data_IF_095337936895
#
_entry.id   IF_095337936895
#
_cell.length_a   1.000
_cell.length_b   1.000
_cell.length_c   1.000
_cell.angle_alpha   90.00
_cell.angle_beta   90.00
_cell.angle_gamma   90.00
#
_symmetry.space_group_name_H-M   'P 1'
#
loop_
_entity.id
_entity.type
_entity.pdbx_description
1 polymer ?
#
# COMPACT_ATOMS: atom_id res chain seq x y z
N UNK A 1 26.05 25.14 -6.37
CA UNK A 1 24.99 25.11 -6.96
C UNK A 1 23.90 24.12 -7.02
N UNK A 2 24.68 22.80 -7.06
CA UNK A 2 24.19 21.44 -6.98
C UNK A 2 23.85 21.62 -5.85
N UNK A 3 25.02 21.85 -4.45
CA UNK A 3 24.63 21.69 -3.23
C UNK A 3 23.50 22.30 -2.95
N UNK A 4 23.33 22.98 -3.55
CA UNK A 4 22.18 24.11 -2.79
C UNK A 4 20.74 23.34 -3.13
N UNK A 5 20.50 22.37 -4.39
CA UNK A 5 18.98 21.67 -4.91
C UNK A 5 19.33 20.38 -3.86
N UNK A 6 20.75 19.83 -3.58
CA UNK A 6 20.59 18.65 -2.58
C UNK A 6 19.83 19.01 -0.96
N UNK A 7 20.18 20.19 -0.75
CA UNK A 7 20.04 20.66 0.64
C UNK A 7 18.65 20.80 0.64
N UNK A 8 17.62 21.54 -0.53
CA UNK A 8 16.47 21.77 -0.49
C UNK A 8 15.66 20.63 -0.59
N UNK A 9 15.87 19.37 -1.65
CA UNK A 9 15.58 18.31 -1.39
C UNK A 9 15.38 17.32 -0.22
N UNK A 10 16.45 17.34 0.41
CA UNK A 10 16.31 16.46 1.58
C UNK A 10 15.50 17.51 3.22
N UNK A 11 15.28 19.03 2.51
CA UNK A 11 14.89 19.89 3.21
C UNK A 11 12.78 19.64 3.20
N UNK A 12 12.66 19.23 1.79
CA UNK A 12 11.63 19.83 1.36
C UNK A 12 10.88 17.87 1.96
N UNK A 13 11.81 16.89 1.43
CA UNK A 13 11.32 15.55 1.69
C UNK A 13 10.34 15.51 3.10
N UNK A 14 10.70 15.72 4.67
CA UNK A 14 10.34 15.68 5.45
C UNK A 14 8.60 16.64 5.45
N UNK A 15 8.36 17.50 4.76
CA UNK A 15 7.24 18.19 4.30
C UNK A 15 6.00 17.43 3.47
N UNK A 16 6.79 16.99 2.54
CA UNK A 16 6.43 15.86 1.49
C UNK A 16 5.98 14.56 2.24
N UNK A 17 6.50 13.91 3.19
CA UNK A 17 6.20 12.96 4.02
C UNK A 17 5.58 13.39 5.25
N UNK A 18 4.99 14.45 5.63
CA UNK A 18 4.00 14.57 6.67
C UNK A 18 2.54 14.48 5.34
N UNK A 19 2.71 15.74 4.96
CA UNK A 19 1.56 15.47 3.48
C UNK A 19 0.99 14.08 3.01
N UNK A 20 1.92 13.24 3.04
CA UNK A 20 1.74 12.12 2.48
C UNK A 20 1.20 11.31 3.46
N UNK A 21 1.54 11.25 4.51
CA UNK A 21 0.89 11.03 6.35
C UNK A 21 -0.06 10.83 6.40
N UNK A 22 -0.64 12.09 6.51
CA UNK A 22 -1.42 12.97 7.08
C UNK A 22 -2.72 12.44 5.93
N UNK A 23 -2.31 12.45 4.40
CA UNK A 23 -3.65 12.55 3.71
C UNK A 23 -3.93 10.93 3.18
N UNK A 24 -2.72 9.79 3.17
CA UNK A 24 -2.57 8.25 3.36
C UNK A 24 -3.48 8.24 4.15
N UNK A 25 -3.36 8.24 5.51
CA UNK A 25 -3.98 8.07 6.95
C UNK A 25 -5.28 8.00 6.69
N UNK A 26 -6.12 9.49 6.28
CA UNK A 26 -7.04 10.49 6.05
C UNK A 26 -7.92 9.59 4.81
N UNK A 27 -7.51 9.55 3.54
CA UNK A 27 -7.83 8.69 2.80
C UNK A 27 -8.03 6.91 2.96
N UNK A 28 -7.27 6.71 3.61
CA UNK A 28 -7.48 5.07 3.76
C UNK A 28 -8.77 5.03 5.24
N UNK A 29 -8.93 6.20 5.86
CA UNK A 29 -9.43 6.28 6.63
C UNK A 29 -9.03 5.71 8.30
N UNK A 30 -8.31 6.24 8.57
CA UNK A 30 -7.89 6.19 9.85
C UNK A 30 -8.47 6.87 11.25
N UNK A 31 -9.02 6.08 12.11
CA UNK A 31 -9.57 6.75 13.43
C UNK A 31 -9.61 6.98 14.53
N UNK A 32 -8.07 5.99 14.85
CA UNK A 32 -7.26 5.67 15.92
C UNK A 32 -6.16 6.40 15.86
N UNK A 33 -5.91 7.31 16.90
CA UNK A 33 -3.93 7.85 16.78
C UNK A 33 -3.10 7.08 16.53
N UNK A 34 -3.29 5.68 16.75
CA UNK A 34 -2.01 4.73 16.39
C UNK A 34 -1.42 4.60 14.58
N UNK A 35 -3.09 4.47 14.43
CA UNK A 35 -2.71 4.26 12.85
C UNK A 35 -2.42 5.65 11.95
N UNK A 36 -2.59 7.08 12.77
CA UNK A 36 -2.09 8.50 12.38
C UNK A 36 -0.54 8.17 12.24
N UNK A 37 -0.15 7.82 13.89
CA UNK A 37 1.35 7.93 13.92
C UNK A 37 1.66 6.49 12.91
N UNK A 38 1.63 5.46 12.99
CA UNK A 38 1.72 4.31 11.77
C UNK A 38 2.27 4.84 10.55
N UNK A 39 0.96 5.91 10.09
CA UNK A 39 0.86 6.37 8.93
C UNK A 39 2.47 7.43 8.42
N UNK A 40 2.20 8.33 10.05
CA UNK A 40 3.49 8.89 10.01
C UNK A 40 4.91 8.35 9.64
N UNK A 41 5.18 7.49 10.15
CA UNK A 41 6.41 6.30 10.22
C UNK A 41 6.77 6.21 9.45
N UNK A 42 5.45 5.40 8.49
CA UNK A 42 5.68 5.13 7.03
C UNK A 42 5.82 5.75 5.82
N UNK A 43 5.06 6.90 6.42
CA UNK A 43 5.36 7.67 4.83
C UNK A 43 7.18 8.85 5.03
N UNK A 44 7.41 8.79 6.18
CA UNK A 44 8.56 9.75 6.47
C UNK A 44 9.76 8.56 5.94
N UNK A 45 9.57 7.61 6.38
CA UNK A 45 10.54 6.53 5.73
C UNK A 45 10.50 6.10 4.51
N UNK A 46 9.38 6.31 3.85
CA UNK A 46 8.84 5.66 2.41
C UNK A 46 9.58 7.31 1.38
N UNK A 47 9.12 8.25 1.76
CA UNK A 47 10.13 9.78 1.09
C UNK A 47 11.22 9.75 1.12
N UNK A 48 11.83 9.45 2.37
CA UNK A 48 13.52 9.14 2.74
C UNK A 48 14.21 8.13 1.72
N UNK A 49 13.36 7.30 1.58
CA UNK A 49 13.99 5.64 0.52
C UNK A 49 13.81 6.46 -0.63
N UNK A 50 12.60 7.11 -0.96
CA UNK A 50 12.18 7.61 -2.40
C UNK A 50 13.27 8.41 -2.71
N UNK A 51 14.02 9.54 -2.12
CA UNK A 51 14.55 10.64 -2.28
C UNK A 51 16.35 9.95 -2.40
N UNK A 52 16.48 8.99 -1.48
CA UNK A 52 17.86 8.32 -1.46
C UNK A 52 18.07 7.48 -2.53
N UNK A 53 17.29 6.56 -3.40
CA UNK A 53 16.83 6.10 -4.34
C UNK A 53 17.25 6.97 -5.56
N UNK A 54 16.81 8.18 -5.46
CA UNK A 54 16.87 8.97 -6.64
C UNK A 54 17.85 9.90 -6.91
N UNK A 55 18.08 10.32 -5.33
CA UNK A 55 19.59 10.74 -5.73
C UNK A 55 20.72 9.74 -6.23
N UNK A 56 20.85 8.35 -5.44
CA UNK A 56 21.80 7.52 -5.68
C UNK A 56 21.86 7.57 -7.21
N UNK A 57 20.73 7.13 -7.74
CA UNK A 57 20.65 6.40 -9.16
C UNK A 57 20.72 8.31 -10.06
N UNK A 58 20.44 8.93 -9.56
CA UNK A 58 20.71 10.17 -10.29
C UNK A 58 22.28 10.81 -10.45
N UNK A 59 22.78 10.48 -9.49
CA UNK A 59 24.40 10.62 -9.37
C UNK A 59 25.40 10.86 -10.94
N UNK A 60 24.75 10.01 -11.72
CA UNK A 60 25.48 10.13 -13.00
C UNK A 60 24.84 11.07 -14.41
N UNK A 61 23.76 11.78 -13.60
CA UNK A 61 23.04 12.47 -14.19
C UNK A 61 22.93 14.06 -14.45
N UNK A 62 23.98 15.00 -15.01
CA UNK A 62 24.33 16.17 -14.64
C UNK A 62 23.31 16.99 -15.02
N UNK A 63 22.06 17.12 -14.07
CA UNK A 63 20.94 18.03 -14.26
C UNK A 63 20.16 18.23 -13.17
N UNK A 64 20.57 18.61 -12.10
CA UNK A 64 19.71 18.56 -10.69
C UNK A 64 18.36 19.02 -10.80
N UNK A 65 18.25 20.23 -11.94
CA UNK A 65 16.85 20.70 -11.55
C UNK A 65 16.22 19.52 -12.13
N UNK A 66 16.48 19.04 -13.03
CA UNK A 66 15.38 17.86 -13.63
C UNK A 66 15.39 16.92 -12.21
N UNK A 67 15.68 16.51 -11.46
CA UNK A 67 15.47 15.46 -10.86
C UNK A 67 14.94 16.30 -9.62
N UNK A 68 15.08 17.87 -8.79
CA UNK A 68 14.35 18.23 -8.57
C UNK A 68 12.56 18.17 -8.63
N UNK A 69 12.92 18.57 -10.04
CA UNK A 69 10.92 18.87 -10.57
C UNK A 69 10.77 17.16 -10.67
N UNK A 70 10.82 16.41 -11.16
CA UNK A 70 10.45 14.76 -11.25
C UNK A 70 10.07 14.50 -9.67
N UNK A 71 10.73 15.27 -8.70
CA UNK A 71 9.99 14.23 -7.19
C UNK A 71 9.29 15.45 -6.98
N UNK A 72 9.07 15.97 -7.83
CA UNK A 72 8.04 17.65 -7.06
C UNK A 72 6.32 17.09 -7.99
N UNK A 73 6.73 15.96 -9.07
CA UNK A 73 5.81 16.01 -10.03
C UNK A 73 5.23 14.29 -9.33
N UNK A 74 6.32 14.05 -9.07
CA UNK A 74 6.00 11.98 -8.30
C UNK A 74 5.12 12.27 -7.46
N UNK A 75 5.76 13.49 -5.74
CA UNK A 75 4.88 13.67 -4.88
C UNK A 75 3.99 14.57 -5.01
N UNK A 76 3.72 15.15 -6.22
CA UNK A 76 2.36 16.09 -5.94
C UNK A 76 1.26 15.03 -6.65
N UNK A 77 1.52 14.04 -7.80
CA UNK A 77 0.95 12.70 -8.52
C UNK A 77 0.87 11.71 -7.68
N UNK A 78 1.71 11.55 -6.34
CA UNK A 78 1.31 10.54 -5.68
C UNK A 78 -0.01 11.21 -4.87
N UNK A 79 0.38 12.60 -4.11
CA UNK A 79 -1.20 13.46 -3.32
C UNK A 79 -2.37 13.45 -4.29
N UNK A 80 -1.89 13.58 -5.49
CA UNK A 80 -3.48 13.41 -6.53
C UNK A 80 -3.99 12.37 -6.35
N UNK A 81 -3.22 11.23 -6.66
CA UNK A 81 -3.54 9.68 -6.60
C UNK A 81 -4.13 9.04 -6.00
N UNK A 82 -3.78 9.31 -4.38
CA UNK A 82 -4.01 8.83 -3.29
C UNK A 82 -5.82 8.83 -3.54
N UNK A 83 -6.54 10.23 -3.54
CA UNK A 83 -8.25 10.01 -3.37
C UNK A 83 -8.72 9.81 -4.36
N UNK A 84 -7.92 9.43 -5.96
CA UNK A 84 -8.61 9.11 -7.07
C UNK A 84 -8.32 7.54 -7.05
N UNK A 85 -7.43 6.46 -6.10
CA UNK A 85 -7.37 5.49 -6.51
C UNK A 85 -8.43 4.96 -5.69
N UNK A 86 -8.71 5.31 -4.09
CA UNK A 86 -9.90 5.23 -3.17
C UNK A 86 -11.73 5.32 -4.04
N UNK A 87 -11.50 6.01 -4.46
CA UNK A 87 -12.64 6.47 -5.47
C UNK A 87 -12.92 5.74 -6.79
N UNK A 88 -12.03 5.13 -7.27
CA UNK A 88 -11.67 4.26 -8.07
C UNK A 88 -12.07 2.70 -7.94
N UNK A 89 -11.37 2.25 -6.74
CA UNK A 89 -10.93 1.07 -5.84
C UNK A 89 -12.81 1.01 -5.28
N UNK A 90 -13.12 1.93 -4.56
CA UNK A 90 -14.59 1.79 -4.03
C UNK A 90 -16.00 2.13 -5.17
N UNK A 91 -15.62 1.76 -6.52
CA UNK A 91 -16.86 2.29 -7.62
C UNK A 91 -16.84 0.32 -7.99
N UNK A 92 -15.89 -0.63 -7.70
CA UNK A 92 -15.77 -1.65 -8.14
C UNK A 92 -16.26 -2.22 -9.15
N UNK A 93 -15.63 -1.74 -10.21
CA UNK A 93 -16.19 -1.81 -11.38
C UNK A 93 -14.47 -2.41 -12.48
N UNK A 94 -14.64 -3.02 -13.55
CA UNK A 94 -13.25 -3.48 -13.83
C UNK A 94 -13.09 -2.02 -14.79
N UNK A 95 -13.68 -1.20 -15.37
CA UNK A 95 -13.13 -0.07 -15.76
C UNK A 95 -12.39 0.85 -15.06
N UNK A 96 -13.39 0.76 -13.93
CA UNK A 96 -12.53 1.75 -12.57
C UNK A 96 -11.03 1.19 -12.04
N UNK A 97 -11.46 -0.08 -11.85
CA UNK A 97 -10.01 -1.29 -11.71
C UNK A 97 -9.00 -1.16 -13.06
N UNK A 98 -8.95 -0.71 -14.13
CA UNK A 98 -8.02 -0.21 -14.90
C UNK A 98 -7.72 1.04 -14.64
N UNK A 99 -8.54 1.77 -14.23
CA UNK A 99 -7.64 3.42 -14.03
C UNK A 99 -6.88 3.30 -13.05
N UNK A 100 -7.80 2.37 -11.77
CA UNK A 100 -6.76 2.19 -10.72
C UNK A 100 -5.59 1.96 -10.15
N UNK A 101 -5.69 0.92 -11.63
CA UNK A 101 -3.96 -0.16 -11.50
C UNK A 101 -2.64 0.78 -11.76
N UNK A 102 -2.93 1.01 -12.89
CA UNK A 102 -1.82 2.82 -13.38
C UNK A 102 -1.41 3.80 -12.44
N UNK A 103 -2.48 3.73 -11.33
CA UNK A 103 -1.75 4.67 -10.36
C UNK A 103 -1.03 4.17 -9.19
N UNK A 104 -1.87 2.85 -9.08
CA UNK A 104 -0.91 1.55 -7.79
C UNK A 104 0.53 2.02 -8.78
N UNK A 105 0.61 1.26 -9.37
CA UNK A 105 1.50 0.68 -10.70
C UNK A 105 2.81 2.28 -10.19
N UNK A 106 2.31 3.50 -10.66
CA UNK A 106 3.07 4.25 -10.39
C UNK A 106 3.74 4.75 -8.93
N UNK A 107 2.74 4.59 -7.95
CA UNK A 107 2.84 5.05 -7.04
C UNK A 107 4.07 3.89 -6.17
N UNK A 108 3.89 2.36 -6.56
CA UNK A 108 4.44 1.29 -5.84
C UNK A 108 5.33 1.00 -7.04
N UNK A 109 6.33 1.45 -8.18
CA UNK A 109 6.42 0.72 -8.76
C UNK A 109 7.39 -0.59 -9.05
N UNK A 110 8.26 -0.89 -7.78
CA UNK A 110 9.23 -1.47 -7.67
C UNK A 110 8.26 -2.95 -6.65
N UNK A 111 7.66 -3.51 -6.46
CA UNK A 111 7.13 -4.54 -5.64
C UNK A 111 5.57 -4.67 -6.67
N UNK A 112 5.15 -3.78 -7.67
CA UNK A 112 3.95 -3.79 -8.16
C UNK A 112 4.74 -4.86 -9.99
N UNK A 113 6.07 -4.21 -10.33
CA UNK A 113 6.45 -4.87 -11.05
C UNK A 113 7.08 -5.99 -10.83
N UNK A 114 8.01 -6.49 -10.26
CA UNK A 114 8.38 -7.76 -9.15
C UNK A 114 7.84 -8.48 -8.86
N UNK A 115 6.70 -8.27 -8.21
CA UNK A 115 5.29 -8.75 -7.86
C UNK A 115 4.48 -9.46 -9.29
N UNK A 116 4.47 -8.47 -10.31
CA UNK A 116 4.18 -8.91 -11.31
C UNK A 116 4.67 -9.81 -12.08
N UNK A 117 5.67 -9.56 -12.55
CA UNK A 117 7.12 -10.36 -13.22
C UNK A 117 7.42 -12.14 -13.16
N UNK A 118 7.28 -12.44 -11.02
CA UNK A 118 6.99 -13.34 -10.70
C UNK A 118 5.56 -14.03 -10.86
N UNK A 119 4.63 -13.73 -10.88
CA UNK A 119 3.36 -13.86 -10.91
C UNK A 119 2.63 -14.15 -12.89
N UNK A 120 3.15 -13.87 -13.58
CA UNK A 120 2.83 -13.81 -15.13
C UNK A 120 2.37 -15.26 -15.59
N UNK A 121 3.18 -16.26 -15.32
CA UNK A 121 2.56 -17.94 -15.47
C UNK A 121 2.01 -18.10 -14.67
N UNK A 122 1.55 -17.75 -13.30
CA UNK A 122 -0.06 -17.89 -12.77
C UNK A 122 -1.14 -16.99 -13.17
N UNK A 123 -0.88 -15.82 -13.25
CA UNK A 123 -2.54 -15.23 -14.49
C UNK A 123 -2.34 -15.93 -15.69
N UNK A 124 -1.29 -16.64 -16.26
CA UNK A 124 -1.51 -17.64 -17.64
C UNK A 124 -2.17 -18.80 -17.44
N UNK A 125 -2.28 -19.57 -15.89
CA UNK A 125 -2.62 -20.56 -15.84
C UNK A 125 -4.39 -20.10 -15.11
N UNK A 126 -5.17 -19.16 -15.74
CA UNK A 126 -6.29 -18.84 -14.74
C UNK A 126 -6.47 -18.40 -13.72
N UNK A 127 -5.54 -18.23 -12.86
CA UNK A 127 -5.33 -18.22 -11.11
C UNK A 127 -5.23 -16.62 -10.73
N UNK A 128 -5.69 -15.60 -11.66
CA UNK A 128 -5.43 -14.26 -11.59
C UNK A 128 -7.06 -13.99 -11.32
N UNK A 129 -7.46 -13.15 -10.46
CA UNK A 129 -9.01 -12.48 -10.31
C UNK A 129 -8.32 -10.78 -10.75
N UNK A 130 -8.81 -9.94 -11.18
CA UNK A 130 -8.35 -8.38 -11.51
C UNK A 130 -9.72 -7.97 -10.85
N UNK A 131 -9.34 -6.82 -9.82
CA UNK A 131 -10.89 -5.67 -8.94
C UNK A 131 -9.91 -4.94 -8.26
N UNK A 132 -10.93 -3.83 -8.04
CA UNK A 132 -10.40 -3.10 -7.58
C UNK A 132 -8.75 -2.26 -7.80
N UNK A 133 -8.26 -2.37 -9.03
CA UNK A 133 -6.93 -1.74 -9.26
C UNK A 133 -6.02 -2.82 -8.82
N UNK A 134 -6.17 -4.25 -8.61
CA UNK A 134 -5.13 -5.14 -7.86
C UNK A 134 -5.29 -6.43 -8.41
N UNK A 135 -4.21 -6.97 -9.03
CA UNK A 135 -4.05 -8.60 -9.57
C UNK A 135 -4.22 -9.37 -8.51
N UNK A 136 -5.27 -10.22 -8.18
CA UNK A 136 -5.45 -11.12 -7.16
C UNK A 136 -4.49 -12.19 -7.61
N UNK A 137 -4.06 -13.00 -6.99
CA UNK A 137 -3.38 -14.49 -7.73
C UNK A 137 -3.51 -16.01 -6.53
N UNK A 138 -3.85 -16.77 -6.92
CA UNK A 138 -4.34 -18.15 -6.36
C UNK A 138 -2.97 -18.52 -6.66
N UNK A 139 -2.51 -18.45 -4.75
CA UNK A 139 -1.22 -19.16 -4.18
C UNK A 139 -1.52 -20.88 -3.98
N UNK A 140 -2.72 -21.11 -3.25
CA UNK A 140 -3.01 -22.11 -3.01
C UNK A 140 -4.28 -22.81 -3.32
N UNK A 141 -4.30 -23.98 -3.68
CA UNK A 141 -6.57 -24.79 -3.92
C UNK A 141 -6.54 -25.28 -2.43
N UNK A 142 -5.96 -24.38 -1.67
CA UNK A 142 -6.72 -25.06 0.16
C UNK A 142 -7.71 -24.45 0.12
N UNK A 143 -8.28 -24.74 1.25
CA UNK A 143 -9.14 -23.57 2.22
C UNK A 143 -8.98 -22.69 3.04
N UNK A 144 -7.78 -22.74 3.42
CA UNK A 144 -7.34 -21.67 4.31
C UNK A 144 -7.37 -20.18 3.77
N UNK A 145 -7.81 -19.15 4.44
CA UNK A 145 -7.67 -17.60 3.81
C UNK A 145 -6.67 -16.99 4.19
N UNK A 146 -6.14 -16.20 3.58
CA UNK A 146 -5.18 -15.36 3.86
C UNK A 146 -4.56 -14.22 2.36
N UNK A 147 -3.93 -13.59 2.75
CA UNK A 147 -3.17 -12.71 1.47
C UNK A 147 -2.35 -12.06 2.05
N UNK A 148 -1.45 -11.52 0.95
CA UNK A 148 -0.44 -11.08 0.75
C UNK A 148 -0.58 -9.29 -0.02
N UNK A 149 -0.41 -8.69 -0.26
CA UNK A 149 -0.41 -7.55 -1.50
C UNK A 149 0.57 -7.11 -0.60
N UNK A 150 1.31 -7.20 -2.27
CA UNK A 150 2.79 -6.12 -2.90
C UNK A 150 2.59 -5.38 -3.83
N UNK A 151 2.18 -3.99 -3.65
CA UNK A 151 1.46 -3.04 -4.58
C UNK A 151 0.26 -2.90 -4.78
N UNK A 152 0.30 -3.16 -6.35
CA UNK A 152 -1.05 -3.52 -7.22
C UNK A 152 -1.20 -5.06 -7.17
N UNK A 153 -0.37 -5.76 -7.26
CA UNK A 153 -0.19 -7.43 -6.79
C UNK A 153 -0.91 -7.91 -5.38
N UNK A 154 -1.72 -8.99 -5.40
CA UNK A 154 -2.10 -9.77 -4.24
C UNK A 154 -1.67 -11.37 -4.12
N UNK A 155 -1.12 -12.06 -3.77
CA UNK A 155 -1.18 -13.38 -3.17
C UNK A 155 -1.78 -13.71 -2.19
N UNK A 156 -2.97 -14.75 -2.70
CA UNK A 156 -3.95 -15.23 -2.13
C UNK A 156 -4.00 -16.65 -2.07
N UNK A 157 -4.29 -17.03 -0.59
CA UNK A 157 -4.80 -18.72 -1.07
C UNK A 157 -6.17 -18.91 -1.00
N UNK A 158 -6.35 -20.21 -1.50
CA UNK A 158 -7.37 -20.52 -2.93
C UNK A 158 -9.29 -20.53 -1.86
N UNK A 159 -8.83 -20.72 -0.54
CA UNK A 159 -10.00 -20.13 0.42
C UNK A 159 -10.31 -18.76 0.19
N UNK A 160 -9.63 -17.70 -0.56
CA UNK A 160 -10.29 -16.31 -0.72
C UNK A 160 -10.58 -16.68 -1.79
N UNK A 161 -10.65 -17.32 -3.06
CA UNK A 161 -11.88 -17.27 -4.08
C UNK A 161 -13.32 -18.09 -4.00
N UNK A 162 -13.87 -17.35 -4.94
CA UNK A 162 -15.32 -18.35 -4.89
C UNK A 162 -14.60 -19.53 -6.16
N UNK A 163 -16.48 -20.02 -6.73
CA UNK A 163 -16.25 -21.01 -7.18
C UNK A 163 -16.43 -20.74 -8.91
N UNK A 164 -16.06 -19.52 -9.08
CA UNK A 164 -16.30 -18.89 -10.57
C UNK A 164 -14.41 -18.39 -10.18
N UNK A 165 -13.53 -19.02 -9.09
CA UNK A 165 -12.57 -17.96 -9.67
C UNK A 165 -12.23 -16.83 -9.24
N UNK A 166 -13.19 -15.91 -8.93
CA UNK A 166 -12.82 -14.67 -8.50
C UNK A 166 -12.70 -14.56 -6.93
N UNK A 167 -12.24 -12.85 -6.50
CA UNK A 167 -11.43 -12.97 -5.15
C UNK A 167 -12.83 -12.28 -4.39
N UNK A 168 -12.90 -12.93 -3.16
CA UNK A 168 -14.20 -12.48 -2.60
C UNK A 168 -13.96 -10.79 -2.18
N UNK A 169 -15.13 -10.31 -2.30
CA UNK A 169 -15.43 -8.64 -2.37
C UNK A 169 -14.83 -8.45 -0.73
N UNK A 170 -15.21 -8.99 0.35
CA UNK A 170 -14.46 -8.57 1.72
C UNK A 170 -12.82 -8.45 1.67
N UNK A 171 -12.34 -9.73 0.72
CA UNK A 171 -10.33 -9.59 1.07
C UNK A 171 -10.59 -8.69 -0.36
N UNK A 172 -11.15 -8.50 -1.37
CA UNK A 172 -10.48 -7.89 -2.55
C UNK A 172 -10.73 -6.10 -2.00
N UNK A 173 -11.74 -5.85 -1.32
CA UNK A 173 -11.58 -4.26 -0.49
C UNK A 173 -10.96 -4.60 0.62
N UNK A 174 -10.47 -5.29 1.54
CA UNK A 174 -9.27 -5.26 2.71
C UNK A 174 -7.96 -5.18 1.63
N UNK A 175 -7.62 -6.29 1.03
CA UNK A 175 -6.37 -5.77 0.03
C UNK A 175 -6.06 -4.36 -1.15
N UNK A 176 -7.22 -4.34 -1.46
CA UNK A 176 -7.26 -2.67 -2.04
C UNK A 176 -6.81 -1.80 -1.08
N UNK A 177 -7.23 -1.97 0.63
CA UNK A 177 -6.97 -1.09 1.35
C UNK A 177 -5.39 -1.06 1.51
N UNK A 178 -4.78 -2.12 1.71
CA UNK A 178 -3.15 -2.46 1.60
C UNK A 178 -2.40 -1.79 0.31
N UNK A 179 -3.46 -2.08 -0.61
CA UNK A 179 -2.67 -2.02 -1.83
C UNK A 179 -2.32 -0.30 -2.20
N UNK A 180 -3.59 0.68 -1.37
CA UNK A 180 -3.13 2.46 -1.21
C UNK A 180 -2.42 2.74 0.32
N UNK A 181 -2.15 1.75 1.23
CA UNK A 181 -1.27 1.98 2.37
C UNK A 181 -0.14 1.96 1.79
N UNK A 182 0.58 0.59 1.25
CA UNK A 182 1.94 0.95 -0.05
C UNK A 182 2.03 1.88 -0.48
N UNK A 183 0.83 2.07 -1.56
CA UNK A 183 0.85 2.79 -2.70
C UNK A 183 1.34 4.30 -1.64
N UNK A 184 0.62 5.13 -0.31
CA UNK A 184 0.68 6.32 0.02
C UNK A 184 2.07 6.60 0.61
N UNK A 185 2.42 5.35 1.11
CA UNK A 185 3.88 5.41 1.90
C UNK A 185 4.75 4.98 1.64
N UNK A 186 5.35 4.51 -0.02
CA UNK A 186 5.91 4.61 -1.07
C UNK A 186 6.71 3.22 -0.83
N UNK A 187 6.22 1.97 -0.84
CA UNK A 187 6.15 0.81 -0.73
C UNK A 187 6.96 0.45 0.20
N UNK A 188 8.46 0.67 0.31
CA UNK A 188 9.46 0.78 1.18
C UNK A 188 9.02 1.11 2.93
N UNK A 189 8.45 2.32 2.48
CA UNK A 189 8.09 2.94 4.19
C UNK A 189 7.12 2.20 4.31
N UNK A 190 6.12 1.72 3.63
CA UNK A 190 4.57 0.61 4.20
C UNK A 190 5.39 -0.41 5.01
N UNK A 191 6.53 -1.05 4.13
CA UNK A 191 6.85 -2.71 4.31
C UNK A 191 7.93 -2.26 5.90
N UNK A 192 8.66 -1.36 6.01
CA UNK A 192 9.64 -0.91 6.75
C UNK A 192 8.95 -0.71 7.89
N UNK A 193 7.98 -0.23 8.24
CA UNK A 193 6.95 0.60 9.32
C UNK A 193 6.43 -0.62 9.52
N UNK A 194 6.04 -1.42 8.91
CA UNK A 194 5.02 -2.60 8.86
C UNK A 194 5.96 -3.76 10.00
N UNK A 195 7.00 -3.88 9.54
CA UNK A 195 7.87 -4.77 10.18
C UNK A 195 8.71 -4.58 11.52
N UNK A 196 8.74 -3.14 11.62
CA UNK A 196 9.64 -2.69 13.04
C UNK A 196 9.10 -2.03 13.41
N UNK A 197 7.81 -2.15 13.47
CA UNK A 197 6.85 -0.55 14.44
C UNK A 197 5.56 -1.56 14.26
N UNK A 198 4.66 -1.68 13.00
CA UNK A 198 3.11 -2.57 13.07
C UNK A 198 3.25 -4.01 13.84
N UNK A 199 4.01 -4.26 13.20
CA UNK A 199 4.00 -6.13 13.86
C UNK A 199 4.14 -6.05 15.53
N UNK A 200 5.68 -5.65 15.79
CA UNK A 200 5.72 -4.99 17.29
C UNK A 200 4.68 -4.94 18.17
N UNK A 201 4.34 -3.78 17.34
CA UNK A 201 3.62 -3.12 18.37
C UNK A 201 2.28 -3.79 18.74
N UNK A 202 1.40 -4.64 17.32
CA UNK A 202 0.09 -5.30 17.42
C UNK A 202 0.91 -6.25 17.98
N UNK A 203 2.13 -7.30 17.93
CA UNK A 203 2.13 -8.11 19.28
C UNK A 203 2.10 -8.24 20.35
N UNK A 204 2.54 -6.96 21.02
CA UNK A 204 2.64 -6.01 22.50
C UNK A 204 1.08 -5.97 22.99
N UNK A 205 0.27 -5.90 21.79
CA UNK A 205 -0.85 -5.42 22.30
C UNK A 205 -1.98 -6.89 22.22
N UNK A 206 -1.26 -7.93 22.03
CA UNK A 206 -1.86 -9.37 22.33
C UNK A 206 -2.19 -9.65 20.95
N UNK A 207 -2.05 -9.29 19.73
CA UNK A 207 -2.60 -9.34 18.39
C UNK A 207 -1.53 -10.48 17.78
N UNK A 208 -2.12 -11.19 16.92
CA UNK A 208 -1.63 -12.72 16.52
C UNK A 208 -0.93 -11.81 15.17
N UNK A 209 1.05 -11.95 14.57
CA UNK A 209 1.60 -11.47 13.87
C UNK A 209 1.00 -12.08 12.96
N UNK A 210 0.73 -11.62 11.88
CA UNK A 210 0.78 -11.49 10.55
C UNK A 210 -0.99 -12.83 10.47
N UNK A 211 -1.71 -12.01 10.90
CA UNK A 211 -3.33 -12.56 10.97
C UNK A 211 -3.40 -12.14 9.86
N UNK A 212 -2.96 -12.79 8.59
CA UNK A 212 -3.71 -12.91 7.08
C UNK A 212 -5.44 -13.46 7.25
N UNK A 213 -5.73 -14.00 8.23
CA UNK A 213 -7.17 -13.85 8.19
C UNK A 213 -8.02 -12.22 7.74
N UNK A 214 -8.98 -12.32 7.21
CA UNK A 214 -10.21 -11.19 7.06
C UNK A 214 -10.52 -10.17 8.14
N UNK A 215 -9.45 -10.64 9.58
CA UNK A 215 -10.24 -10.44 10.80
C UNK A 215 -9.74 -8.93 10.70
N UNK A 216 -8.26 -8.26 10.21
CA UNK A 216 -8.16 -7.27 10.16
C UNK A 216 -7.61 -6.54 11.24
N UNK A 217 -6.83 -6.93 12.46
CA UNK A 217 -6.81 -6.21 13.66
C UNK A 217 -5.57 -7.01 14.43
N UNK A 218 -4.77 -7.55 13.93
CA UNK A 218 -3.33 -7.54 13.92
C UNK A 218 -2.53 -6.84 14.45
N UNK A 219 -2.51 -5.25 13.86
CA UNK A 219 -1.16 -4.26 13.77
C UNK A 219 -2.06 -2.92 13.48
N UNK A 220 -1.57 -1.84 14.28
CA UNK A 220 -1.86 -0.36 13.97
C UNK A 220 -2.43 -0.08 12.39
N UNK A 221 -1.92 -0.60 11.63
CA UNK A 221 -1.96 -0.33 9.93
C UNK A 221 -3.37 -0.81 9.64
N UNK A 222 -4.08 -1.81 10.76
CA UNK A 222 -5.12 -2.73 9.66
C UNK A 222 -6.60 -2.59 10.92
N UNK A 223 -6.33 -1.68 11.83
CA UNK A 223 -7.91 -1.33 12.96
C UNK A 223 -8.81 -1.16 12.42
N UNK A 224 -8.97 -0.42 10.93
CA UNK A 224 -10.08 0.81 10.16
C UNK A 224 -9.90 -0.56 8.71
N UNK A 225 -9.37 -0.89 8.57
CA UNK A 225 -8.96 -2.08 7.06
C UNK A 225 -10.84 -2.10 6.71
N UNK A 226 -11.51 -2.28 7.81
CA UNK A 226 -13.06 -2.94 7.79
C UNK A 226 -14.11 -1.80 7.52
N UNK A 227 -14.15 -1.01 6.14
CA UNK A 227 -15.66 -0.53 6.17
C UNK A 227 -16.16 -0.08 4.71
N UNK A 228 -17.21 -0.97 4.20
CA UNK A 228 -18.21 -0.47 3.82
C UNK A 228 -19.61 -0.68 4.76
N UNK A 229 -19.77 -1.85 5.05
CA UNK A 229 -20.76 -2.02 6.35
C UNK A 229 -20.66 -2.40 7.80
N UNK A 230 -19.13 -3.04 8.57
CA UNK A 230 -19.17 -3.08 9.62
C UNK A 230 -19.21 -1.70 10.67
N UNK A 231 -20.39 -1.71 11.32
CA UNK A 231 -20.43 -0.86 12.89
C UNK A 231 -19.19 -0.80 13.29
N UNK A 232 -18.38 0.84 13.97
CA UNK A 232 -17.40 0.47 14.25
C UNK A 232 -17.66 0.00 15.91
N UNK A 233 -17.04 -1.13 15.96
CA UNK A 233 -16.41 -1.61 17.17
C UNK A 233 -14.92 -1.60 17.14
N UNK A 234 -13.81 -0.86 17.46
CA UNK A 234 -12.45 -1.37 17.22
C UNK A 234 -12.40 -2.14 18.45
N UNK A 235 -11.76 -3.60 17.79
CA UNK A 235 -11.16 -4.65 18.86
C UNK A 235 -10.14 -4.53 19.32
N UNK A 236 -9.90 -4.40 20.60
CA UNK A 236 -8.75 -4.70 21.23
C UNK A 236 -7.78 -6.04 20.77
N UNK A 237 -6.56 -5.89 20.64
CA UNK A 237 -5.98 -6.85 19.80
C UNK A 237 -5.79 -8.50 20.35
N UNK A 238 -6.05 -8.82 21.69
CA UNK A 238 -6.56 -9.88 22.29
C UNK A 238 -7.87 -10.45 21.92
N UNK A 239 -9.26 -10.04 21.44
CA UNK A 239 -10.38 -10.55 20.70
C UNK A 239 -10.15 -10.77 19.59
N UNK A 240 -8.62 -10.91 18.50
CA UNK A 240 -8.10 -10.58 17.21
C UNK A 240 -7.75 -12.36 17.11
#
# INVERSE_FOLDING_TARGET
MLEFLTEYTYALAPVFGLLAALMGSAVNGAKVWDEWLCGLIAAEIGVFAVVGIAVGIGEGVDAPEARAVALIVFASATLVGMPITRILDAADHWIASMFSFPFKWVQSPVFTTVGGLLTIGWAIAGRASFRRGCFFLKVSSGSSQGALTLGAVVYAYGGCFDKDGRVKDDLAQHEAYHSRQVTAFHEIGFYIAYLLVGMPWGQAQGGVPMSTTSGGCGNPFEKTARTKNHKFTPKPAHEC
#
